data_IF_245764042636
#
_entry.id   IF_245764042636
#
_cell.length_a   1.000
_cell.length_b   1.000
_cell.length_c   1.000
_cell.angle_alpha   90.00
_cell.angle_beta   90.00
_cell.angle_gamma   90.00
#
_symmetry.space_group_name_H-M   'P 1'
#
loop_
_entity.id
_entity.type
_entity.pdbx_description
1 polymer ?
#
# COMPACT_ATOMS: atom_id res chain seq x y z
N UNK A 1 21.00 -33.95 16.90
CA UNK A 1 19.75 -33.40 16.62
C UNK A 1 19.76 -32.07 17.34
N UNK A 2 20.29 -30.99 17.12
CA UNK A 2 20.17 -29.44 17.64
C UNK A 2 18.48 -29.32 17.55
N UNK A 3 17.94 -29.17 18.65
CA UNK A 3 16.60 -28.84 19.26
C UNK A 3 16.55 -27.24 19.65
N UNK A 4 17.29 -26.63 18.81
CA UNK A 4 17.37 -24.95 19.36
C UNK A 4 16.30 -24.38 19.10
N UNK A 5 14.86 -24.63 18.96
CA UNK A 5 13.44 -23.89 18.81
C UNK A 5 13.24 -23.70 20.28
N UNK A 6 14.40 -22.42 19.77
CA UNK A 6 13.81 -21.08 21.79
C UNK A 6 15.12 -20.84 22.03
N UNK A 7 16.29 -20.63 21.47
CA UNK A 7 17.52 -20.00 21.60
C UNK A 7 17.36 -18.30 22.33
N UNK A 8 15.96 -17.88 21.91
CA UNK A 8 16.03 -16.30 21.74
C UNK A 8 15.07 -16.08 22.89
N UNK A 9 15.12 -15.37 23.43
CA UNK A 9 14.90 -15.09 24.68
C UNK A 9 13.53 -14.02 24.57
N UNK A 10 12.59 -14.56 25.46
CA UNK A 10 11.29 -13.92 25.17
C UNK A 10 10.88 -12.26 24.64
N UNK A 11 11.64 -11.73 25.53
CA UNK A 11 11.80 -10.04 25.75
C UNK A 11 12.58 -9.53 24.67
N UNK A 12 13.34 -10.52 23.98
CA UNK A 12 14.01 -10.33 22.28
C UNK A 12 12.93 -10.97 21.23
N UNK A 13 11.90 -12.05 21.90
CA UNK A 13 10.95 -11.86 20.44
C UNK A 13 9.77 -10.61 20.08
N UNK A 14 9.39 -10.41 22.00
CA UNK A 14 9.05 -9.85 22.12
C UNK A 14 9.00 -8.37 21.25
N UNK A 15 10.05 -7.79 21.69
CA UNK A 15 10.48 -6.39 21.22
C UNK A 15 10.73 -6.21 19.13
N UNK A 16 11.27 -8.10 19.03
CA UNK A 16 11.20 -8.03 17.18
C UNK A 16 9.71 -7.97 16.52
N UNK A 17 8.61 -8.59 17.16
CA UNK A 17 7.60 -8.34 17.35
C UNK A 17 6.87 -6.74 17.30
N UNK A 18 7.14 -6.34 18.15
CA UNK A 18 6.29 -4.97 18.39
C UNK A 18 7.16 -3.94 17.42
N UNK A 19 8.33 -4.17 17.39
CA UNK A 19 9.30 -3.41 15.71
C UNK A 19 8.42 -3.94 14.42
N UNK A 20 8.07 -5.62 14.24
CA UNK A 20 7.65 -5.31 13.06
C UNK A 20 6.16 -4.92 13.00
N UNK A 21 5.60 -4.99 13.86
CA UNK A 21 4.08 -4.26 14.12
C UNK A 21 3.97 -3.23 13.99
N UNK A 22 4.97 -1.96 14.35
CA UNK A 22 5.12 -0.41 13.98
C UNK A 22 5.30 -0.31 12.54
N UNK A 23 6.67 -1.16 11.73
CA UNK A 23 7.01 -1.17 10.88
C UNK A 23 5.26 -1.36 9.79
N UNK A 24 4.72 -2.45 10.09
CA UNK A 24 3.30 -2.78 9.34
C UNK A 24 2.51 -1.48 9.33
N UNK A 25 2.26 -1.07 11.11
CA UNK A 25 1.60 0.26 10.93
C UNK A 25 1.88 1.43 10.17
N UNK A 26 3.42 1.70 10.01
CA UNK A 26 3.31 2.39 9.32
C UNK A 26 3.37 2.39 7.81
N UNK A 27 3.73 1.47 6.93
CA UNK A 27 2.55 0.85 6.09
C UNK A 27 1.28 0.90 5.52
N UNK A 28 0.67 0.64 7.17
CA UNK A 28 -0.52 0.68 6.52
C UNK A 28 -0.73 2.07 6.60
N UNK A 29 -0.60 2.95 7.46
CA UNK A 29 -0.65 4.26 7.35
C UNK A 29 -0.15 4.84 5.78
N UNK A 30 0.75 4.61 5.40
CA UNK A 30 1.46 5.15 3.89
C UNK A 30 0.00 4.52 2.97
N UNK A 31 -0.32 3.45 2.92
CA UNK A 31 -1.13 3.09 2.08
C UNK A 31 -2.28 3.27 1.90
N UNK A 32 -2.89 4.02 3.21
CA UNK A 32 -3.93 4.83 3.16
C UNK A 32 -3.84 5.94 2.38
N UNK A 33 -2.90 6.55 3.00
CA UNK A 33 -2.78 7.68 2.67
C UNK A 33 -2.85 8.02 1.34
N UNK A 34 -1.78 7.14 0.41
CA UNK A 34 -1.59 7.27 -0.90
C UNK A 34 -2.85 6.82 -1.97
N UNK A 35 -3.79 5.60 -1.09
CA UNK A 35 -4.82 5.22 -1.44
C UNK A 35 -6.09 6.62 -1.72
N UNK A 36 -6.09 7.14 -0.30
CA UNK A 36 -6.76 8.35 -0.46
C UNK A 36 -7.01 9.62 -1.85
N UNK A 37 -5.36 9.78 -1.92
CA UNK A 37 -4.83 10.50 -2.72
C UNK A 37 -5.25 9.92 -4.17
N UNK A 38 -5.03 8.65 -4.48
CA UNK A 38 -5.29 8.34 -5.70
C UNK A 38 -6.66 8.11 -5.90
N UNK A 39 -7.37 7.75 -4.77
CA UNK A 39 -9.13 7.63 -4.77
C UNK A 39 -9.83 9.14 -5.22
N UNK A 40 -8.87 10.04 -4.86
CA UNK A 40 -9.91 11.74 -5.51
C UNK A 40 -9.22 12.07 -6.94
N UNK A 41 -7.84 11.65 -7.44
CA UNK A 41 -7.42 11.44 -8.44
C UNK A 41 -7.98 10.36 -9.72
N UNK A 42 -8.68 9.35 -9.61
CA UNK A 42 -8.98 8.11 -10.01
C UNK A 42 -10.03 8.55 -10.79
N UNK A 43 -11.34 9.44 -10.35
CA UNK A 43 -12.26 10.36 -10.83
C UNK A 43 -11.83 11.08 -12.05
N UNK A 44 -10.92 11.69 -12.05
CA UNK A 44 -10.71 12.58 -13.01
C UNK A 44 -9.77 12.19 -13.93
N UNK A 45 -9.46 10.78 -13.62
CA UNK A 45 -8.66 10.18 -14.53
C UNK A 45 -9.06 9.48 -15.73
N UNK A 46 -10.31 8.83 -14.96
CA UNK A 46 -11.93 7.68 -15.76
C UNK A 46 -12.54 8.87 -17.06
N UNK A 47 -12.66 10.25 -16.40
CA UNK A 47 -13.19 11.36 -17.40
C UNK A 47 -12.06 12.06 -18.05
N UNK A 48 -10.35 11.82 -17.65
CA UNK A 48 -9.69 12.02 -18.83
C UNK A 48 -9.60 11.52 -19.51
N UNK A 49 -9.52 9.89 -19.53
CA UNK A 49 -9.55 8.59 -20.66
C UNK A 49 -10.91 8.28 -21.16
N UNK A 50 -12.04 9.02 -20.66
CA UNK A 50 -13.07 8.88 -21.41
C UNK A 50 -13.03 10.13 -22.70
N UNK A 51 -12.65 11.45 -22.18
CA UNK A 51 -12.90 12.70 -23.35
C UNK A 51 -11.72 11.75 -24.40
N UNK A 52 -10.77 11.41 -24.22
CA UNK A 52 -9.64 11.51 -24.91
C UNK A 52 -10.16 9.74 -25.92
N UNK A 53 -10.62 8.79 -25.24
CA UNK A 53 -11.83 7.83 -26.41
C UNK A 53 -12.88 9.11 -27.06
N UNK A 54 -13.61 9.65 -26.72
CA UNK A 54 -14.83 10.26 -27.39
C UNK A 54 -14.27 11.68 -28.14
N UNK A 55 -12.85 12.33 -28.17
CA UNK A 55 -12.47 12.98 -28.99
C UNK A 55 -11.77 11.90 -30.15
N UNK A 56 -11.36 10.82 -29.62
CA UNK A 56 -10.81 10.05 -30.79
C UNK A 56 -11.56 9.66 -31.56
N UNK A 57 -12.54 9.08 -31.39
CA UNK A 57 -14.24 8.69 -31.97
C UNK A 57 -14.50 9.67 -32.61
N UNK A 58 -14.17 10.80 -32.00
CA UNK A 58 -14.40 12.23 -33.46
C UNK A 58 -13.81 12.33 -34.73
N UNK A 59 -12.35 11.53 -34.46
CA UNK A 59 -11.48 11.78 -35.38
C UNK A 59 -10.67 13.19 -35.21
N UNK A 60 -11.08 13.62 -33.86
CA UNK A 60 -10.39 15.03 -33.68
C UNK A 60 -8.77 14.79 -32.67
N UNK A 61 -8.59 13.61 -32.92
CA UNK A 61 -7.27 13.13 -32.15
C UNK A 61 -6.09 12.51 -32.89
#
# INVERSE_FOLDING_TARGET
MDRTRGSIEVETLLKIVLALVAVLLVIEVLSALISGLLGLVRPLLMVAILLVIVLWLFDRL
#
